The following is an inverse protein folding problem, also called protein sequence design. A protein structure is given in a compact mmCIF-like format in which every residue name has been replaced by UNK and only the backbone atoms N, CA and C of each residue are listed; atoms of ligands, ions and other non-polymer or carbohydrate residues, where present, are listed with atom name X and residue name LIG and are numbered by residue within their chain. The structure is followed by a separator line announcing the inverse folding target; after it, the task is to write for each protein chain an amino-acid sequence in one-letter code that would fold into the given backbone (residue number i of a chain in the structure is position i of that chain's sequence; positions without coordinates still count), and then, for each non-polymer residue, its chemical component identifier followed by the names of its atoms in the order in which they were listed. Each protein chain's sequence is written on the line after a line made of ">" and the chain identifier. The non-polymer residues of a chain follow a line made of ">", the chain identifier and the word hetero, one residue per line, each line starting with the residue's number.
data_IF_732016600751
#
_entry.id   IF_732016600751
#
_cell.length_a   1.000
_cell.length_b   1.000
_cell.length_c   1.000
_cell.angle_alpha   90.00
_cell.angle_beta   90.00
_cell.angle_gamma   90.00
#
_symmetry.space_group_name_H-M   'P 1'
#
loop_
_entity.id
_entity.type
_entity.pdbx_description
1 polymer ?
#
# COMPACT_ATOMS: atom_id res chain seq x y z
N UNK A 1 -23.47 -47.46 -7.78
CA UNK A 1 -22.74 -47.13 -9.04
C UNK A 1 -22.52 -45.38 -8.20
N UNK A 2 -21.16 -46.11 -7.51
CA UNK A 2 -20.21 -45.37 -6.08
C UNK A 2 -19.62 -43.76 -7.17
N UNK A 3 -19.79 -42.89 -7.59
CA UNK A 3 -18.80 -41.95 -8.01
C UNK A 3 -18.15 -40.93 -6.89
N UNK A 4 -16.60 -41.56 -7.07
CA UNK A 4 -15.30 -40.81 -6.56
C UNK A 4 -15.80 -39.30 -6.91
N UNK A 5 -15.64 -38.31 -6.71
CA UNK A 5 -15.27 -37.02 -6.60
C UNK A 5 -13.64 -36.93 -6.17
N UNK A 6 -13.28 -36.27 -7.00
CA UNK A 6 -11.83 -35.86 -7.53
C UNK A 6 -11.46 -35.24 -6.27
N UNK A 7 -10.42 -35.33 -5.52
CA UNK A 7 -9.68 -34.64 -4.40
C UNK A 7 -8.57 -33.15 -5.27
N UNK A 8 -9.55 -32.20 -4.47
CA UNK A 8 -8.78 -31.16 -4.73
C UNK A 8 -7.07 -30.79 -3.88
N UNK A 9 -6.11 -30.99 -4.76
CA UNK A 9 -4.53 -31.46 -4.18
C UNK A 9 -4.24 -30.08 -4.36
N UNK A 10 -4.44 -29.60 -2.81
CA UNK A 10 -3.92 -28.01 -2.21
C UNK A 10 -2.59 -27.42 -3.41
N UNK A 11 -2.38 -26.01 -4.05
CA UNK A 11 -1.54 -25.75 -4.48
C UNK A 11 -0.54 -25.39 -3.50
N UNK A 12 0.67 -26.17 -3.35
CA UNK A 12 1.65 -25.77 -2.26
C UNK A 12 2.42 -24.27 -2.53
N UNK A 13 2.32 -23.74 -1.41
CA UNK A 13 3.39 -22.09 -1.67
C UNK A 13 4.43 -22.72 -1.17
N UNK A 14 5.18 -22.38 -2.74
CA UNK A 14 6.68 -22.61 -3.15
C UNK A 14 7.52 -21.51 -2.07
N UNK A 15 8.15 -21.87 -1.26
CA UNK A 15 9.21 -21.07 -0.35
C UNK A 15 9.94 -20.72 -1.34
N UNK A 16 10.41 -19.41 -1.21
CA UNK A 16 11.74 -18.67 -1.80
C UNK A 16 12.72 -19.43 -1.64
N UNK A 17 12.90 -20.41 -0.68
CA UNK A 17 14.38 -20.73 0.25
C UNK A 17 14.28 -21.84 -0.22
N UNK A 18 12.95 -22.65 -0.73
CA UNK A 18 13.36 -23.86 -2.00
C UNK A 18 14.08 -24.18 -3.38
N UNK A 19 14.27 -22.98 -3.49
CA UNK A 19 15.02 -22.47 -4.69
C UNK A 19 16.79 -23.00 -4.53
N UNK A 20 17.26 -22.75 -3.46
CA UNK A 20 18.10 -23.00 -3.58
C UNK A 20 19.06 -24.18 -3.36
N UNK A 21 18.24 -25.08 -3.00
CA UNK A 21 17.99 -26.78 -3.16
C UNK A 21 18.00 -27.24 -4.56
N UNK A 22 17.28 -26.76 -5.82
CA UNK A 22 16.88 -27.18 -6.97
C UNK A 22 18.33 -27.18 -7.86
N UNK A 23 19.54 -26.50 -7.47
CA UNK A 23 21.01 -25.97 -8.54
C UNK A 23 21.69 -27.11 -8.13
N UNK A 24 21.71 -27.95 -6.99
CA UNK A 24 22.79 -29.18 -6.84
C UNK A 24 22.65 -30.77 -7.20
N UNK A 25 21.38 -30.64 -7.67
CA UNK A 25 21.02 -32.35 -8.20
C UNK A 25 21.18 -32.49 -9.58
N UNK A 26 21.62 -30.81 -10.47
CA UNK A 26 21.43 -31.15 -11.55
C UNK A 26 23.18 -31.14 -12.45
N UNK A 27 24.05 -30.93 -11.57
CA UNK A 27 25.27 -31.15 -12.01
C UNK A 27 26.28 -32.48 -12.32
N UNK A 28 25.91 -33.16 -12.22
CA UNK A 28 26.84 -34.25 -12.17
C UNK A 28 26.01 -35.75 -12.88
N UNK A 29 26.28 -35.78 -14.10
CA UNK A 29 26.09 -36.21 -15.02
C UNK A 29 26.80 -36.37 -16.61
N UNK A 30 28.23 -36.96 -16.86
CA UNK A 30 28.12 -37.23 -17.85
C UNK A 30 29.13 -36.28 -19.08
N UNK A 31 30.68 -36.69 -18.97
CA UNK A 31 31.29 -36.28 -20.19
C UNK A 31 32.97 -35.72 -19.52
N UNK A 32 33.36 -36.69 -20.33
CA UNK A 32 35.45 -36.87 -20.00
C UNK A 32 35.30 -35.95 -20.80
N UNK A 33 36.46 -34.85 -20.75
CA UNK A 33 37.62 -34.07 -21.56
C UNK A 33 36.97 -32.75 -21.76
N UNK A 34 38.18 -31.60 -20.94
CA UNK A 34 37.71 -30.11 -21.80
C UNK A 34 38.05 -29.27 -20.36
N UNK A 35 39.29 -28.95 -19.88
CA UNK A 35 39.36 -28.13 -18.81
C UNK A 35 39.66 -26.60 -19.62
N UNK A 36 39.46 -25.92 -18.94
CA UNK A 36 38.64 -23.89 -19.18
C UNK A 36 37.65 -23.05 -19.70
N UNK A 37 36.30 -23.81 -19.64
CA UNK A 37 35.42 -22.59 -19.66
C UNK A 37 34.08 -22.56 -18.52
N UNK A 38 34.36 -23.34 -17.20
CA UNK A 38 33.57 -23.71 -15.82
C UNK A 38 33.77 -22.47 -15.25
N UNK A 39 34.11 -21.35 -15.16
CA UNK A 39 34.42 -20.37 -14.42
C UNK A 39 34.05 -19.29 -15.29
N UNK A 40 34.44 -18.92 -16.59
CA UNK A 40 33.12 -17.57 -16.92
C UNK A 40 31.81 -17.59 -17.21
N UNK A 41 31.27 -19.09 -17.42
CA UNK A 41 29.49 -19.28 -16.98
C UNK A 41 29.10 -18.97 -15.64
N UNK A 42 29.80 -19.31 -14.70
CA UNK A 42 29.64 -19.23 -13.28
C UNK A 42 28.87 -17.44 -12.78
N UNK A 43 30.31 -16.95 -13.37
CA UNK A 43 29.89 -15.21 -13.58
C UNK A 43 29.23 -14.68 -14.04
N UNK A 44 28.84 -15.62 -15.32
CA UNK A 44 28.00 -14.46 -16.16
C UNK A 44 26.33 -14.63 -15.24
N UNK A 45 25.79 -16.06 -15.33
CA UNK A 45 24.74 -16.35 -14.41
C UNK A 45 24.94 -15.63 -13.15
N UNK A 46 25.69 -15.43 -12.44
CA UNK A 46 25.77 -14.86 -11.10
C UNK A 46 25.41 -13.45 -11.37
N UNK A 47 25.75 -12.73 -12.63
CA UNK A 47 25.40 -11.00 -13.10
C UNK A 47 24.02 -10.96 -13.62
N UNK A 48 23.74 -12.29 -14.36
CA UNK A 48 22.53 -12.18 -14.87
C UNK A 48 21.40 -12.63 -13.55
N UNK A 49 21.54 -13.24 -12.62
CA UNK A 49 20.39 -12.48 -11.43
C UNK A 49 20.94 -11.63 -10.50
N UNK A 50 21.97 -10.93 -10.37
CA UNK A 50 21.64 -9.76 -9.70
C UNK A 50 21.14 -8.57 -10.63
N UNK A 51 21.61 -8.63 -12.21
CA UNK A 51 20.37 -8.01 -12.96
C UNK A 51 19.06 -8.24 -12.69
N UNK A 52 18.70 -8.94 -13.43
CA UNK A 52 17.12 -9.07 -12.80
C UNK A 52 16.28 -9.06 -11.12
N UNK A 53 17.76 -9.32 -10.34
CA UNK A 53 16.77 -8.71 -8.83
C UNK A 53 17.14 -7.11 -9.11
N UNK A 54 18.11 -6.55 -9.28
CA UNK A 54 18.27 -5.10 -9.44
C UNK A 54 16.81 -4.51 -10.31
N UNK A 55 16.73 -5.26 -10.98
CA UNK A 55 15.27 -4.64 -12.21
C UNK A 55 14.29 -4.83 -11.27
N UNK A 56 13.84 -6.26 -10.57
CA UNK A 56 12.68 -6.45 -9.65
C UNK A 56 12.43 -5.75 -8.54
N UNK A 57 13.76 -5.10 -8.03
CA UNK A 57 13.22 -4.08 -6.96
C UNK A 57 13.46 -2.61 -7.58
N UNK A 58 14.03 -2.01 -8.68
CA UNK A 58 13.62 -1.43 -9.46
C UNK A 58 11.86 -0.94 -9.36
N UNK A 59 11.30 -2.08 -10.59
CA UNK A 59 10.01 -2.42 -10.69
C UNK A 59 9.06 -1.94 -9.16
N UNK A 60 9.35 -2.45 -8.13
CA UNK A 60 8.78 -2.50 -6.55
C UNK A 60 8.94 -0.88 -6.26
N UNK A 61 9.96 -0.17 -6.25
CA UNK A 61 10.15 0.47 -5.70
C UNK A 61 9.10 2.00 -6.44
N UNK A 62 9.01 1.70 -8.13
CA UNK A 62 8.33 2.75 -8.91
C UNK A 62 6.56 2.24 -8.56
N UNK A 63 6.12 0.75 -8.65
CA UNK A 63 4.88 0.88 -8.13
C UNK A 63 4.45 1.26 -6.64
N UNK A 64 5.42 0.96 -5.26
CA UNK A 64 5.15 1.92 -4.37
C UNK A 64 5.14 3.54 -4.59
N UNK A 65 6.13 4.15 -5.36
CA UNK A 65 5.87 5.78 -5.55
C UNK A 65 4.78 6.21 -6.39
N UNK A 66 4.69 5.33 -7.61
CA UNK A 66 3.07 5.50 -7.90
C UNK A 66 1.86 5.35 -7.11
N UNK A 67 1.93 4.28 -5.48
CA UNK A 67 1.05 4.79 -5.03
C UNK A 67 0.78 5.34 -4.04
N UNK A 68 2.07 5.98 -3.96
CA UNK A 68 2.39 7.33 -2.99
C UNK A 68 1.68 9.00 -3.62
N UNK A 69 2.33 8.81 -5.00
CA UNK A 69 1.71 9.90 -5.84
C UNK A 69 -0.10 9.83 -5.76
N UNK A 70 -0.54 8.67 -6.15
CA UNK A 70 -1.88 8.61 -6.01
C UNK A 70 -2.61 8.76 -4.73
N UNK A 71 -2.05 8.69 -3.14
CA UNK A 71 -2.29 9.13 -2.32
C UNK A 71 -2.35 11.10 -2.32
N UNK A 72 -1.43 11.18 -2.54
CA UNK A 72 -0.91 12.73 -2.32
C UNK A 72 -1.66 13.36 -2.96
N UNK A 73 -1.49 13.06 -4.91
CA UNK A 73 -2.74 13.59 -5.58
C UNK A 73 -3.82 13.77 -4.80
N UNK A 74 -4.61 13.17 -3.99
CA UNK A 74 -5.58 13.98 -3.37
C UNK A 74 -5.20 15.12 -2.11
N UNK A 75 -4.30 15.50 -2.14
CA UNK A 75 -3.73 16.59 -1.50
C UNK A 75 -3.64 18.27 -1.96
N UNK A 76 -4.67 19.00 -1.13
CA UNK A 76 -5.26 20.20 -1.69
C UNK A 76 -3.91 20.76 -2.10
N UNK A 77 -4.04 21.08 -3.33
CA UNK A 77 -2.66 22.02 -3.69
C UNK A 77 -3.43 23.45 -3.26
N UNK A 78 -2.81 24.36 -2.60
CA UNK A 78 -3.53 25.81 -2.01
C UNK A 78 -3.08 26.86 -2.91
N UNK A 79 -3.72 27.65 -3.90
CA UNK A 79 -2.88 28.90 -4.03
C UNK A 79 -2.14 29.72 -3.20
N UNK A 80 -2.28 29.66 -2.07
CA UNK A 80 -1.70 29.98 -0.78
C UNK A 80 -0.88 29.26 -0.75
N UNK A 81 0.97 29.43 -0.72
CA UNK A 81 1.76 28.96 -0.57
C UNK A 81 2.07 28.58 1.47
N UNK A 82 2.16 29.44 2.04
CA UNK A 82 2.68 29.84 3.50
C UNK A 82 1.26 28.27 4.37
N UNK A 83 0.22 27.71 3.48
CA UNK A 83 -0.75 27.51 3.40
C UNK A 83 -0.85 26.01 3.34
N UNK A 84 -0.12 25.92 1.90
CA UNK A 84 0.18 24.69 1.45
C UNK A 84 1.39 24.06 2.00
N UNK A 85 2.56 24.85 2.58
CA UNK A 85 3.89 24.07 3.37
C UNK A 85 3.22 23.82 4.52
N UNK A 86 2.64 24.62 5.24
CA UNK A 86 1.81 24.41 6.89
C UNK A 86 1.21 22.82 6.55
N UNK A 87 0.30 22.73 5.77
CA UNK A 87 0.04 21.48 5.99
C UNK A 87 0.74 20.49 5.28
N UNK A 88 1.66 20.10 4.38
CA UNK A 88 2.46 19.30 4.13
C UNK A 88 3.55 19.22 5.63
N UNK A 89 3.71 19.90 6.32
CA UNK A 89 4.85 19.85 7.79
C UNK A 89 3.63 19.60 8.56
N UNK A 90 2.58 19.42 8.69
CA UNK A 90 1.71 18.69 9.18
C UNK A 90 1.23 17.60 9.17
N UNK A 91 1.30 17.33 7.82
CA UNK A 91 1.06 15.42 6.71
C UNK A 91 2.65 15.21 7.21
N UNK A 92 3.93 15.35 7.29
CA UNK A 92 5.08 14.48 7.76
C UNK A 92 4.99 14.28 9.05
N UNK A 93 4.66 15.58 9.86
CA UNK A 93 4.72 15.62 11.47
C UNK A 93 3.71 14.24 11.76
N UNK A 94 2.55 13.92 11.00
CA UNK A 94 1.55 12.82 10.81
C UNK A 94 1.88 11.82 11.18
N UNK A 95 2.78 11.59 9.70
CA UNK A 95 3.38 10.09 9.23
C UNK A 95 4.36 9.88 10.52
N UNK A 96 5.05 10.50 10.56
CA UNK A 96 6.55 10.53 11.62
C UNK A 96 5.60 9.64 13.17
N UNK A 97 5.03 10.42 13.14
CA UNK A 97 4.19 9.96 14.77
C UNK A 97 3.38 8.42 14.95
N UNK A 98 3.27 8.29 13.40
CA UNK A 98 2.27 7.27 13.76
C UNK A 98 3.16 6.26 12.62
N UNK A 99 4.15 6.35 11.81
CA UNK A 99 4.66 5.17 11.10
C UNK A 99 4.75 3.50 11.41
N UNK A 100 5.30 4.03 13.23
CA UNK A 100 5.61 2.34 13.54
C UNK A 100 3.88 1.88 14.19
N UNK A 101 3.40 2.81 14.82
CA UNK A 101 1.99 2.41 15.27
C UNK A 101 1.05 3.90 15.57
N UNK A 102 0.06 3.22 14.39
CA UNK A 102 -1.37 3.70 14.56
C UNK A 102 -1.96 4.12 15.93
N UNK A 103 -1.70 5.04 16.46
CA UNK A 103 -2.42 5.91 17.73
C UNK A 103 -3.78 5.86 17.24
N UNK A 104 -4.73 5.71 18.76
CA UNK A 104 -6.21 6.15 18.45
C UNK A 104 -6.56 7.12 17.58
N UNK A 105 -7.60 7.38 16.58
CA UNK A 105 -7.92 8.38 15.93
C UNK A 105 -8.55 9.43 16.85
N UNK A 106 -7.29 10.82 16.71
CA UNK A 106 -7.93 12.06 17.66
C UNK A 106 -8.98 13.05 17.47
N UNK A 107 -10.32 12.61 17.50
CA UNK A 107 -11.22 13.41 16.90
C UNK A 107 -11.58 15.19 16.54
N UNK A 108 -9.89 15.40 16.68
CA UNK A 108 -9.92 16.88 16.11
C UNK A 108 -9.21 16.60 14.84
N UNK A 109 -8.24 15.71 14.26
CA UNK A 109 -7.80 14.80 13.22
C UNK A 109 -8.63 14.52 12.37
N UNK A 110 -10.11 14.28 12.29
CA UNK A 110 -11.02 14.43 11.20
C UNK A 110 -11.72 15.43 11.41
N UNK A 111 -12.68 15.20 10.12
CA UNK A 111 -13.93 15.99 9.82
C UNK A 111 -14.83 15.07 9.68
N UNK A 112 -16.32 15.15 10.49
CA UNK A 112 -17.48 14.40 10.01
C UNK A 112 -18.18 15.70 9.06
N UNK A 113 -19.32 15.15 8.09
CA UNK A 113 -19.96 15.49 7.22
C UNK A 113 -21.13 14.84 7.52
N UNK A 114 -22.27 15.10 7.46
CA UNK A 114 -23.70 14.51 6.91
C UNK A 114 -24.13 14.64 5.62
N UNK A 115 -24.79 13.42 4.71
CA UNK A 115 -25.02 14.19 3.72
C UNK A 115 -26.52 13.50 3.47
N UNK A 116 -27.01 13.40 2.34
CA UNK A 116 -28.20 12.44 2.08
C UNK A 116 -27.92 11.81 0.79
N UNK A 117 -28.18 10.27 1.42
CA UNK A 117 -27.99 9.29 0.31
C UNK A 117 -28.41 9.36 -1.00
N UNK A 118 -27.62 9.36 -2.39
CA UNK A 118 -28.14 9.48 -3.28
C UNK A 118 -28.47 8.59 -3.79
N UNK A 119 -29.65 8.00 -4.94
CA UNK A 119 -29.74 6.70 -5.37
C UNK A 119 -31.78 7.21 -5.16
N UNK A 120 -32.11 5.69 -6.36
CA UNK A 120 -33.50 6.05 -6.81
C UNK A 120 -33.80 4.89 -5.34
N UNK A 121 -34.26 5.79 -3.89
CA UNK A 121 -34.93 5.12 -2.37
C UNK A 121 -36.17 6.36 -2.46
N UNK A 122 -37.39 5.14 -1.58
CA UNK A 122 -38.60 5.81 -0.79
C UNK A 122 -37.96 6.99 -0.17
N UNK A 123 -39.29 7.73 0.11
CA UNK A 123 -39.59 9.45 0.78
C UNK A 123 -38.65 9.39 2.13
N UNK A 124 -38.06 8.23 2.81
CA UNK A 124 -36.79 8.02 3.52
C UNK A 124 -35.89 8.46 3.41
N UNK A 125 -35.53 7.49 2.23
CA UNK A 125 -33.64 8.19 2.04
C UNK A 125 -33.51 9.23 1.36
N UNK A 126 -34.72 9.85 1.31
CA UNK A 126 -33.97 11.91 0.37
C UNK A 126 -34.33 13.09 1.66
N UNK A 127 -34.92 12.02 2.60
CA UNK A 127 -35.44 12.77 3.93
C UNK A 127 -34.42 13.23 5.10
N UNK A 128 -33.71 11.79 5.20
CA UNK A 128 -32.65 11.88 6.32
C UNK A 128 -31.31 12.16 5.90
N UNK A 129 -29.79 12.53 6.62
CA UNK A 129 -28.74 12.31 6.45
C UNK A 129 -28.48 11.68 6.60
N UNK A 130 -28.57 9.91 6.42
CA UNK A 130 -27.57 8.85 7.00
C UNK A 130 -26.88 8.68 6.18
N UNK A 131 -26.02 9.53 5.01
CA UNK A 131 -24.90 9.06 4.40
C UNK A 131 -23.28 10.02 5.11
N UNK A 132 -22.70 9.39 5.58
CA UNK A 132 -21.25 9.85 6.32
C UNK A 132 -20.62 10.07 5.45
N UNK A 133 -19.37 11.32 5.58
CA UNK A 133 -18.19 11.44 5.13
C UNK A 133 -17.22 11.92 5.81
N UNK A 134 -16.11 11.24 6.08
CA UNK A 134 -15.19 11.38 6.91
C UNK A 134 -13.85 11.97 6.19
N UNK A 135 -12.88 13.21 6.36
CA UNK A 135 -11.93 13.61 5.99
C UNK A 135 -11.11 13.74 7.39
N UNK A 136 -10.03 13.16 6.89
CA UNK A 136 -8.68 12.99 7.58
C UNK A 136 -7.68 14.50 7.32
N UNK A 137 -7.54 15.18 8.25
CA UNK A 137 -6.90 16.50 8.17
C UNK A 137 -5.70 16.81 7.88
N UNK A 138 -4.59 15.63 8.48
CA UNK A 138 -3.26 15.76 8.09
C UNK A 138 -3.05 15.09 6.71
N UNK A 139 -3.56 13.73 6.52
CA UNK A 139 -3.58 13.36 5.09
C UNK A 139 -4.20 13.54 4.16
N UNK A 140 -5.54 14.32 4.39
CA UNK A 140 -6.75 14.58 3.02
C UNK A 140 -7.12 13.49 3.01
N UNK A 141 -6.97 12.33 3.63
CA UNK A 141 -8.06 11.07 3.20
C UNK A 141 -9.12 11.08 3.36
N UNK A 142 -10.20 10.38 2.61
CA UNK A 142 -11.96 10.76 2.54
C UNK A 142 -12.20 9.40 2.44
N UNK A 143 -13.16 9.38 3.30
CA UNK A 143 -14.06 8.06 3.17
C UNK A 143 -15.45 8.41 3.45
N UNK A 144 -16.48 8.02 2.59
CA UNK A 144 -17.34 7.55 2.96
C UNK A 144 -18.34 6.11 3.42
N UNK A 145 -19.22 6.61 4.21
CA UNK A 145 -19.98 5.40 4.54
C UNK A 145 -21.69 5.75 4.26
N UNK A 146 -22.27 5.17 3.50
CA UNK A 146 -24.44 4.85 3.68
C UNK A 146 -25.25 3.70 3.72
N UNK A 147 -23.87 2.22 4.10
CA UNK A 147 -24.18 1.59 3.92
C UNK A 147 -25.61 0.86 4.77
N UNK A 148 -25.82 1.53 5.81
CA UNK A 148 -27.01 1.21 6.67
C UNK A 148 -28.23 2.67 6.81
N UNK A 149 -29.37 2.34 7.53
CA UNK A 149 -30.42 3.25 8.06
C UNK A 149 -30.07 4.11 8.99
N UNK A 150 -28.69 3.38 10.12
CA UNK A 150 -28.49 4.68 10.73
C UNK A 150 -26.92 5.75 10.67
N UNK A 151 -27.14 6.92 11.15
CA UNK A 151 -26.20 7.66 10.78
C UNK A 151 -25.12 6.84 12.02
N UNK A 152 -25.10 6.80 12.92
CA UNK A 152 -24.55 6.85 14.11
C UNK A 152 -23.49 5.17 13.50
N UNK A 153 -24.31 4.66 13.26
CA UNK A 153 -23.74 3.27 12.15
C UNK A 153 -23.00 3.34 11.01
N UNK A 154 -23.46 4.36 10.21
CA UNK A 154 -22.39 4.41 9.26
C UNK A 154 -20.88 5.23 9.35
N UNK A 155 -21.06 6.60 10.77
CA UNK A 155 -20.31 6.87 11.22
C UNK A 155 -19.00 5.82 11.98
N UNK A 156 -19.37 4.57 12.15
CA UNK A 156 -18.72 3.81 12.96
C UNK A 156 -17.66 3.53 11.52
N UNK A 157 -18.73 2.38 10.88
CA UNK A 157 -18.20 2.16 9.67
C UNK A 157 -17.53 2.80 8.81
N UNK A 158 -17.63 4.03 8.84
CA UNK A 158 -16.42 5.39 8.16
C UNK A 158 -15.51 5.68 9.09
N UNK A 159 -15.24 5.45 9.98
CA UNK A 159 -14.25 5.42 10.75
C UNK A 159 -13.18 4.28 11.02
N UNK A 160 -13.96 3.18 10.18
CA UNK A 160 -13.04 1.99 10.76
C UNK A 160 -12.50 2.14 9.39
N UNK A 161 -13.45 2.15 8.05
CA UNK A 161 -12.69 1.95 6.54
C UNK A 161 -11.22 3.30 6.47
N UNK A 162 -11.78 4.35 7.45
CA UNK A 162 -10.74 5.59 7.62
C UNK A 162 -9.02 4.86 8.15
N UNK A 163 -9.63 4.19 9.44
CA UNK A 163 -8.55 3.66 10.04
C UNK A 163 -8.21 2.78 9.10
N UNK A 164 -8.60 2.09 8.10
CA UNK A 164 -7.60 1.07 7.32
C UNK A 164 -6.85 1.75 6.23
N UNK A 165 -7.64 2.31 5.96
CA UNK A 165 -6.83 3.48 4.99
C UNK A 165 -5.76 3.90 5.24
N UNK A 166 -5.63 4.38 6.58
CA UNK A 166 -4.53 4.82 7.12
C UNK A 166 -3.72 4.50 7.43
N UNK A 167 -3.54 3.19 8.19
CA UNK A 167 -2.70 2.07 7.83
C UNK A 167 -2.39 1.29 6.99
N UNK A 168 -3.02 1.37 5.69
CA UNK A 168 -2.66 1.18 4.40
C UNK A 168 -1.20 2.05 3.74
N UNK A 169 -1.95 3.42 3.82
CA UNK A 169 -0.89 4.25 3.84
C UNK A 169 0.23 4.45 4.40
N UNK A 170 0.18 4.08 5.77
CA UNK A 170 1.74 3.74 6.55
C UNK A 170 2.73 2.74 6.33
N UNK A 171 1.52 1.65 5.89
CA UNK A 171 2.17 0.50 5.39
C UNK A 171 3.34 0.96 3.87
N UNK A 172 2.49 1.34 2.97
CA UNK A 172 3.24 2.10 1.54
C UNK A 172 4.47 3.19 2.23
N UNK A 173 4.54 3.80 3.30
CA UNK A 173 5.46 4.51 3.57
C UNK A 173 6.73 3.97 4.60
N UNK A 174 6.62 2.91 4.89
CA UNK A 174 7.32 1.57 5.46
C UNK A 174 8.19 0.85 4.40
N UNK A 175 7.57 0.91 3.69
CA UNK A 175 7.96 0.28 2.15
C UNK A 175 9.08 1.13 1.54
N UNK A 176 9.01 2.28 1.58
CA UNK A 176 9.50 3.08 0.54
C UNK A 176 10.76 3.60 1.42
N UNK A 177 10.55 3.91 2.75
CA UNK A 177 11.67 4.80 3.26
C UNK A 177 12.74 3.82 3.41
N UNK A 178 13.74 4.46 3.62
CA UNK A 178 15.62 3.58 4.14
C UNK A 178 15.43 3.53 5.53
N UNK A 179 16.39 2.38 5.90
CA UNK A 179 16.36 2.55 7.48
C UNK A 179 17.42 4.27 7.56
N UNK A 180 16.82 4.82 8.55
CA UNK A 180 17.32 6.01 9.10
C UNK A 180 16.77 7.52 8.16
N UNK A 181 15.84 7.15 7.44
CA UNK A 181 14.92 7.85 6.16
C UNK A 181 14.07 8.75 7.20
N UNK A 182 13.58 9.77 7.29
CA UNK A 182 12.01 10.48 7.98
C UNK A 182 11.23 10.69 6.78
N UNK A 183 10.30 11.41 6.95
CA UNK A 183 9.22 11.71 5.92
C UNK A 183 9.61 13.47 6.04
N UNK A 184 10.27 14.01 5.01
CA UNK A 184 10.61 15.40 4.95
C UNK A 184 9.65 16.17 3.98
N UNK A 185 9.64 17.71 4.20
CA UNK A 185 8.57 17.99 3.48
C UNK A 185 9.29 18.16 1.99
N UNK A 186 10.56 18.21 1.69
CA UNK A 186 11.39 17.92 0.42
C UNK A 186 10.53 16.69 -0.17
N UNK A 187 10.73 15.38 0.21
CA UNK A 187 10.51 14.27 0.00
C UNK A 187 8.91 14.32 -0.58
N UNK A 188 7.95 15.07 0.38
CA UNK A 188 6.67 14.95 -0.09
C UNK A 188 6.55 15.88 -1.19
N UNK A 189 7.50 16.88 -0.83
CA UNK A 189 7.14 17.84 -2.46
C UNK A 189 7.30 17.01 -3.77
N UNK A 190 8.32 16.81 -3.66
CA UNK A 190 9.00 15.88 -5.05
C UNK A 190 8.29 14.52 -5.86
N UNK A 191 7.17 14.11 -4.58
CA UNK A 191 6.07 13.16 -4.66
C UNK A 191 4.91 13.47 -5.25
N UNK A 192 4.98 15.07 -5.01
CA UNK A 192 3.89 15.66 -5.73
C UNK A 192 3.91 16.17 -7.00
N UNK A 193 5.09 16.71 -7.43
CA UNK A 193 5.49 16.75 -8.38
C UNK A 193 5.49 15.53 -9.85
#
# INVERSE_FOLDING_TARGET
>A
MTGRKPSSKGLRKVNPDDFENYEEQFVDKGGSGGKSSGHKGKKTIHALKKQQRNQSLKHRTKDIEDSLKQVLGNFPIMDNLDIHEKNIIRYCVWIEDNINELAALDPSDYMVTFTKSGGPGGQNVNKRETKVMIVHRPTNIRVESDQTRGQMQNKNLALEILRKRLQDHLGIWKEYLKPDQSVDAELVQLLLD
#
